data_IF_021351503925
#
_entry.id   IF_021351503925
#
_cell.length_a   1.000
_cell.length_b   1.000
_cell.length_c   1.000
_cell.angle_alpha   90.00
_cell.angle_beta   90.00
_cell.angle_gamma   90.00
#
_symmetry.space_group_name_H-M   'P 1'
#
loop_
_entity.id
_entity.type
_entity.pdbx_description
1 polymer ?
#
# COMPACT_ATOMS: atom_id res chain seq x y z
N UNK A 1 -18.31 12.68 0.50
CA UNK A 1 -16.70 13.32 1.69
C UNK A 1 -16.30 11.55 1.65
N UNK A 2 -14.94 11.84 0.79
CA UNK A 2 -14.32 9.95 1.05
C UNK A 2 -13.38 9.72 2.07
N UNK A 3 -13.75 8.76 2.50
CA UNK A 3 -12.99 8.28 3.80
C UNK A 3 -11.51 8.00 3.60
N UNK A 4 -10.86 8.08 4.74
CA UNK A 4 -9.16 7.93 4.40
C UNK A 4 -9.22 6.32 4.54
N UNK A 5 -8.97 5.16 4.22
CA UNK A 5 -8.25 4.04 4.58
C UNK A 5 -6.90 3.59 4.67
N UNK A 6 -6.39 4.27 3.44
CA UNK A 6 -5.04 4.34 3.46
C UNK A 6 -4.16 5.24 3.74
N UNK A 7 -3.37 5.60 4.26
CA UNK A 7 -2.27 6.65 3.91
C UNK A 7 -1.02 6.20 3.27
N UNK A 8 -0.56 7.49 2.39
CA UNK A 8 0.91 7.69 1.65
C UNK A 8 1.38 8.25 2.28
N UNK A 9 2.54 8.45 3.12
CA UNK A 9 3.43 9.23 3.06
C UNK A 9 4.35 10.14 2.48
N UNK A 10 4.80 9.66 1.62
CA UNK A 10 5.88 10.19 0.54
C UNK A 10 5.29 9.65 -0.75
N UNK A 11 5.14 10.76 -1.78
CA UNK A 11 4.78 10.93 -3.44
C UNK A 11 5.78 9.42 -3.96
N UNK A 12 6.67 9.49 -3.38
CA UNK A 12 7.34 7.93 -4.08
C UNK A 12 7.54 6.84 -3.45
N UNK A 13 5.87 6.80 -2.40
CA UNK A 13 6.09 5.54 -1.59
C UNK A 13 4.98 4.51 -3.15
N UNK A 14 5.51 3.69 -2.91
CA UNK A 14 4.87 2.59 -3.85
C UNK A 14 3.89 1.60 -2.89
N UNK A 15 4.14 1.87 -1.32
CA UNK A 15 2.81 1.15 -0.97
C UNK A 15 2.38 2.25 0.23
N UNK A 16 1.27 1.77 0.60
CA UNK A 16 0.30 2.50 1.38
C UNK A 16 -0.20 2.05 2.46
N UNK A 17 -0.34 2.12 4.14
CA UNK A 17 -0.57 1.58 5.25
C UNK A 17 -2.30 1.67 5.21
N UNK A 18 -2.91 0.35 5.57
CA UNK A 18 -4.27 0.51 6.36
C UNK A 18 -4.86 1.25 7.77
N UNK A 19 -5.51 2.15 7.48
CA UNK A 19 -5.52 3.08 9.27
C UNK A 19 -6.91 2.76 9.28
N UNK A 20 -7.81 1.65 8.54
CA UNK A 20 -8.95 1.06 9.28
C UNK A 20 -9.41 -0.55 9.95
N UNK A 21 -9.88 -0.75 10.33
CA UNK A 21 -10.30 -1.79 11.04
C UNK A 21 -9.69 -3.22 9.94
N UNK A 22 -9.74 -2.97 8.92
CA UNK A 22 -9.51 -3.72 7.60
C UNK A 22 -10.66 -3.40 6.43
N UNK A 23 -9.93 -4.15 5.19
CA UNK A 23 -10.09 -3.65 3.80
C UNK A 23 -10.72 -4.78 3.18
N UNK A 24 -12.24 -4.82 2.79
CA UNK A 24 -12.50 -6.23 1.94
C UNK A 24 -12.55 -6.32 0.31
N UNK A 25 -12.00 -7.19 0.19
CA UNK A 25 -11.52 -7.55 -1.36
C UNK A 25 -13.13 -7.22 -2.49
N UNK A 26 -11.98 -6.30 -3.27
CA UNK A 26 -12.69 -5.73 -3.84
C UNK A 26 -13.63 -4.12 -3.46
N UNK A 27 -13.25 -3.91 -2.38
CA UNK A 27 -13.62 -2.51 -1.44
C UNK A 27 -12.82 -1.12 -2.44
N UNK A 28 -13.58 -0.18 -2.33
CA UNK A 28 -12.90 1.11 -3.03
C UNK A 28 -12.09 1.69 -1.98
N UNK A 29 -11.26 1.94 -1.91
CA UNK A 29 -10.65 2.60 -0.43
C UNK A 29 -9.85 3.74 -0.93
N UNK A 30 -10.05 5.06 -0.34
CA UNK A 30 -9.66 6.47 -0.33
C UNK A 30 -8.02 6.45 0.30
N UNK A 31 -7.36 6.70 -0.83
CA UNK A 31 -5.58 6.82 -0.23
C UNK A 31 -5.62 8.69 -0.26
N UNK A 32 -4.86 9.00 0.98
CA UNK A 32 -4.25 10.04 1.15
C UNK A 32 -2.63 10.36 0.82
N UNK A 33 -2.22 10.84 0.27
CA UNK A 33 -0.78 11.35 0.06
C UNK A 33 -0.43 12.43 1.30
N UNK A 34 0.48 11.98 2.01
CA UNK A 34 0.24 13.55 3.00
C UNK A 34 1.60 14.55 2.73
N UNK A 35 2.41 14.07 2.04
CA UNK A 35 3.48 14.81 1.38
C UNK A 35 3.25 16.40 0.63
N UNK A 36 2.22 15.98 -0.37
CA UNK A 36 1.43 17.01 -0.81
C UNK A 36 -0.06 16.95 -1.17
N UNK A 37 -0.59 16.85 0.08
CA UNK A 37 -2.13 16.61 0.61
C UNK A 37 -3.01 16.55 -1.02
N UNK A 38 -2.55 15.16 -1.05
CA UNK A 38 -3.02 14.71 -2.84
C UNK A 38 -4.21 13.26 -2.52
N UNK A 39 -5.48 13.57 -2.94
CA UNK A 39 -5.85 11.99 -2.55
C UNK A 39 -6.43 10.82 -3.90
N UNK A 40 -6.32 9.99 -3.75
CA UNK A 40 -6.52 8.99 -4.67
C UNK A 40 -7.69 7.87 -4.40
N UNK A 41 -8.09 6.78 -5.67
CA UNK A 41 -7.99 5.81 -4.43
C UNK A 41 -7.72 4.44 -5.24
N UNK A 42 -7.90 3.44 -4.63
CA UNK A 42 -7.30 2.37 -5.00
C UNK A 42 -8.27 0.97 -4.66
N UNK A 43 -8.78 0.25 -5.84
CA UNK A 43 -9.33 -0.78 -5.24
C UNK A 43 -8.63 -2.15 -4.46
N UNK A 44 -8.81 -2.50 -3.50
CA UNK A 44 -8.53 -3.67 -2.84
C UNK A 44 -8.80 -4.73 -4.16
N UNK A 45 -7.94 -5.52 -4.21
CA UNK A 45 -7.92 -7.65 -4.58
C UNK A 45 -7.96 -8.34 -3.74
N UNK A 46 -7.47 -7.86 -2.56
CA UNK A 46 -7.70 -8.66 -1.15
C UNK A 46 -8.04 -8.08 -0.11
N UNK A 47 -8.63 -9.02 0.83
CA UNK A 47 -8.78 -8.41 2.24
C UNK A 47 -7.21 -8.45 3.11
N UNK A 48 -7.29 -7.37 3.72
CA UNK A 48 -6.15 -6.84 4.19
C UNK A 48 -6.39 -5.87 5.68
N UNK A 49 -5.68 -6.70 6.47
CA UNK A 49 -6.14 -5.83 7.61
C UNK A 49 -5.46 -4.51 8.30
N UNK A 50 -5.78 -4.11 9.10
CA UNK A 50 -5.15 -2.81 10.01
C UNK A 50 -3.80 -3.31 9.94
N UNK A 51 -2.76 -2.23 9.37
CA UNK A 51 -1.24 -1.95 9.95
C UNK A 51 -0.83 -2.91 8.80
N UNK A 52 -1.30 -3.29 8.05
CA UNK A 52 -0.19 -4.08 6.94
C UNK A 52 -0.28 -3.07 5.92
N UNK A 53 0.60 -3.25 4.89
CA UNK A 53 0.55 -2.28 3.42
C UNK A 53 -0.27 -3.11 2.80
N UNK A 54 -0.57 -2.39 1.62
CA UNK A 54 -1.10 -2.31 0.46
C UNK A 54 -0.14 -2.08 -0.63
N UNK A 55 -0.18 -2.87 -1.90
CA UNK A 55 0.38 -2.39 -2.96
C UNK A 55 -0.15 -1.58 -3.64
N UNK A 56 0.65 -0.12 -3.92
CA UNK A 56 -0.45 0.77 -5.31
C UNK A 56 0.40 0.24 -6.47
N UNK A 57 1.26 -0.46 -6.56
CA UNK A 57 1.57 -1.04 -8.35
C UNK A 57 1.73 -2.37 -8.19
N UNK A 58 1.66 -2.90 -9.53
CA UNK A 58 2.05 -4.32 -9.57
C UNK A 58 3.83 -4.51 -9.22
N UNK A 59 4.11 -5.41 -8.75
CA UNK A 59 5.38 -5.74 -8.56
C UNK A 59 5.90 -6.86 -9.00
N UNK A 60 7.11 -7.41 -9.47
CA UNK A 60 7.74 -8.20 -9.49
C UNK A 60 8.75 -9.02 -8.48
N UNK A 61 8.89 -9.89 -8.46
CA UNK A 61 10.08 -10.46 -7.48
C UNK A 61 11.45 -9.68 -7.83
N UNK A 62 11.90 -9.31 -6.85
CA UNK A 62 13.00 -8.43 -6.87
C UNK A 62 12.85 -6.60 -6.97
N UNK A 63 12.11 -6.46 -6.83
CA UNK A 63 11.55 -5.14 -6.96
C UNK A 63 11.45 -4.43 -5.45
N UNK A 64 12.14 -3.05 -5.57
CA UNK A 64 12.14 -2.45 -4.67
C UNK A 64 10.93 -1.62 -4.16
N UNK A 65 10.77 -1.85 -2.36
CA UNK A 65 9.73 -1.27 -1.74
C UNK A 65 10.07 0.00 -1.44
N UNK A 66 9.07 1.27 -1.76
CA UNK A 66 9.57 2.13 -0.77
C UNK A 66 8.49 2.99 -0.22
N UNK A 67 9.25 3.15 1.23
CA UNK A 67 8.45 4.07 2.04
C UNK A 67 8.79 4.55 2.61
N UNK A 68 8.27 5.98 3.18
CA UNK A 68 8.62 7.18 3.69
C UNK A 68 9.71 8.08 2.24
N UNK A 69 9.50 7.82 1.32
CA UNK A 69 10.65 7.52 0.41
C UNK A 69 12.16 7.34 0.57
N UNK A 70 11.98 5.63 1.40
CA UNK A 70 13.08 5.12 1.72
C UNK A 70 12.78 3.88 0.98
N UNK A 71 14.14 2.96 0.65
CA UNK A 71 14.27 1.67 0.26
C UNK A 71 13.91 0.71 1.22
N UNK A 72 12.70 0.14 1.36
CA UNK A 72 12.59 -0.52 3.17
C UNK A 72 12.53 -2.12 2.61
N UNK A 73 13.14 -2.49 1.31
CA UNK A 73 13.24 -3.88 1.22
C UNK A 73 13.05 -4.46 -0.02
N UNK A 74 12.20 -6.00 -0.56
CA UNK A 74 12.37 -6.40 -2.21
C UNK A 74 11.18 -6.87 -1.70
N UNK A 75 10.51 -7.32 -3.07
CA UNK A 75 9.46 -8.31 -2.89
C UNK A 75 9.87 -9.50 -3.06
N UNK A 76 9.68 -9.72 -2.56
CA UNK A 76 10.09 -11.70 -2.43
C UNK A 76 9.37 -12.89 -3.90
N UNK A 77 8.07 -12.21 -3.63
CA UNK A 77 6.71 -12.76 -5.07
C UNK A 77 6.39 -11.51 -6.00
N UNK A 78 5.82 -11.84 -7.15
CA UNK A 78 5.05 -11.03 -7.85
C UNK A 78 3.70 -10.70 -6.88
N UNK A 79 3.13 -9.61 -6.87
CA UNK A 79 2.42 -8.60 -6.11
C UNK A 79 1.69 -8.01 -7.15
N UNK A 80 0.21 -8.00 -6.79
CA UNK A 80 -0.73 -7.57 -8.11
C UNK A 80 -1.08 -6.11 -6.83
N UNK A 81 -1.47 -4.64 -7.55
CA UNK A 81 -2.12 -3.70 -7.48
C UNK A 81 -2.98 -3.67 -6.65
N UNK A 82 -3.20 -3.20 -5.43
CA UNK A 82 -4.13 -3.42 -4.05
C UNK A 82 -3.73 -4.83 -3.69
N UNK A 83 -3.07 -5.55 -3.50
CA UNK A 83 -2.78 -6.85 -3.24
C UNK A 83 -2.42 -6.67 -1.57
N UNK A 84 -1.93 -7.38 -0.18
CA UNK A 84 -1.62 -7.67 0.45
C UNK A 84 -0.28 -7.73 0.51
N UNK A 85 0.67 -6.91 1.22
CA UNK A 85 2.16 -6.39 0.39
C UNK A 85 2.97 -7.57 1.47
N UNK A 86 3.82 -8.14 0.86
CA UNK A 86 4.53 -9.51 1.97
C UNK A 86 6.15 -9.28 1.35
N UNK A 87 6.70 -8.23 2.76
CA UNK A 87 8.23 -8.56 2.57
C UNK A 87 8.88 -9.50 3.58
N UNK A 88 10.07 -10.14 2.74
CA UNK A 88 11.16 -10.44 3.65
C UNK A 88 11.25 -9.86 5.19
N UNK A 89 11.34 -10.33 6.41
CA UNK A 89 11.50 -9.83 7.48
C UNK A 89 13.32 -9.14 7.11
N UNK A 90 13.82 -8.76 7.91
CA UNK A 90 14.75 -7.89 7.48
C UNK A 90 15.94 -9.13 8.87
N UNK A 91 16.58 -9.69 8.43
CA UNK A 91 17.53 -10.57 9.51
C UNK A 91 18.19 -9.65 10.93
#
# INVERSE_FOLDING_TARGET
MSKTDIIIHDKKDNVGVIVVEKVAKGQDCGCWIMENDTSNSIKSEAEIPLGHKIALQDFKEGDTIIKYGHDIGKVVEHIKKGCLLYTSPSP
#
